data_IF_143009121023
#
_entry.id   IF_143009121023
#
_cell.length_a   1.000
_cell.length_b   1.000
_cell.length_c   1.000
_cell.angle_alpha   90.00
_cell.angle_beta   90.00
_cell.angle_gamma   90.00
#
_symmetry.space_group_name_H-M   'P 1'
#
loop_
_entity.id
_entity.type
_entity.pdbx_description
1 polymer ?
#
# COMPACT_ATOMS: atom_id res chain seq x y z
N UNK A 1 -21.35 14.97 -25.88
CA UNK A 1 -20.88 15.73 -24.24
C UNK A 1 -19.80 14.34 -23.88
N UNK A 2 -19.45 14.50 -23.24
CA UNK A 2 -18.44 13.08 -22.77
C UNK A 2 -19.06 12.35 -21.66
N UNK A 3 -18.80 11.26 -21.45
CA UNK A 3 -19.48 9.98 -20.31
C UNK A 3 -18.33 9.44 -20.12
N UNK A 4 -17.08 10.57 -20.26
CA UNK A 4 -15.85 9.23 -19.81
C UNK A 4 -15.99 9.28 -18.85
N UNK A 5 -15.53 8.59 -17.49
CA UNK A 5 -15.20 9.38 -16.18
C UNK A 5 -13.71 9.97 -15.90
N UNK A 6 -14.03 10.75 -15.40
CA UNK A 6 -12.50 11.40 -14.94
C UNK A 6 -11.51 10.39 -13.72
N UNK A 7 -10.31 9.67 -14.23
CA UNK A 7 -9.67 9.13 -13.28
C UNK A 7 -9.03 10.06 -12.53
N UNK A 8 -9.07 10.06 -11.13
CA UNK A 8 -8.09 10.83 -10.28
C UNK A 8 -6.90 10.15 -10.27
N UNK A 9 -6.13 10.89 -10.52
CA UNK A 9 -4.43 10.97 -10.77
C UNK A 9 -3.51 11.71 -9.21
N UNK A 10 -4.23 12.35 -8.78
CA UNK A 10 -3.29 12.65 -7.47
C UNK A 10 -3.15 12.61 -6.34
N UNK A 11 -2.50 11.42 -6.00
CA UNK A 11 -2.58 10.43 -4.92
C UNK A 11 -2.74 11.84 -3.60
N UNK A 12 -2.96 10.99 -2.23
CA UNK A 12 -3.12 11.41 -1.21
C UNK A 12 -4.23 13.10 -1.21
N UNK A 13 -4.48 12.81 -2.19
CA UNK A 13 -6.26 13.66 -1.99
C UNK A 13 -7.30 12.89 -1.43
N UNK A 14 -8.33 13.78 -1.21
CA UNK A 14 -9.58 13.25 -0.74
C UNK A 14 -10.78 13.88 -0.91
N UNK A 15 -11.99 12.96 -1.59
CA UNK A 15 -12.94 13.61 -2.00
C UNK A 15 -14.03 13.23 -0.99
N UNK A 16 -15.22 14.68 -0.58
CA UNK A 16 -16.02 14.31 0.17
C UNK A 16 -16.92 13.10 -0.74
N UNK A 17 -17.94 12.58 -0.15
CA UNK A 17 -18.89 11.70 -0.78
C UNK A 17 -20.15 11.43 -0.10
N UNK A 18 -21.50 12.04 -0.55
CA UNK A 18 -22.83 11.43 0.01
C UNK A 18 -22.97 10.61 0.20
N UNK A 19 -22.23 9.60 -0.40
CA UNK A 19 -22.48 8.07 -0.76
C UNK A 19 -21.85 6.91 0.85
N UNK A 20 -20.69 7.87 1.28
CA UNK A 20 -19.47 7.34 2.51
C UNK A 20 -20.59 7.62 3.67
N UNK A 21 -21.36 8.75 3.79
CA UNK A 21 -22.39 9.27 4.90
C UNK A 21 -20.90 9.55 6.03
N UNK A 22 -20.25 10.03 5.91
CA UNK A 22 -18.76 10.53 6.50
C UNK A 22 -18.42 11.39 6.26
N UNK A 23 -18.37 12.43 7.36
CA UNK A 23 -17.92 14.09 7.08
C UNK A 23 -16.10 13.52 6.06
N UNK A 24 -16.25 14.93 5.55
CA UNK A 24 -14.53 14.51 4.40
C UNK A 24 -13.48 14.79 5.55
N UNK A 25 -13.59 15.49 6.67
CA UNK A 25 -12.51 15.79 7.60
C UNK A 25 -12.25 14.38 8.21
N UNK A 26 -12.87 13.63 8.61
CA UNK A 26 -12.80 12.11 9.07
C UNK A 26 -12.09 11.04 8.27
N UNK A 27 -12.95 11.29 6.92
CA UNK A 27 -12.55 10.55 5.56
C UNK A 27 -11.01 10.54 5.67
N UNK A 28 -10.70 11.77 5.63
CA UNK A 28 -9.05 12.14 5.33
C UNK A 28 -8.11 11.84 6.60
N UNK A 29 -8.67 11.46 7.52
CA UNK A 29 -7.92 11.32 8.82
C UNK A 29 -7.99 9.62 8.82
N UNK A 30 -8.84 9.00 7.96
CA UNK A 30 -8.37 7.77 8.12
C UNK A 30 -7.86 7.22 7.12
N UNK A 31 -7.78 8.05 5.99
CA UNK A 31 -7.04 7.59 4.52
C UNK A 31 -5.72 7.81 5.03
N UNK A 32 -5.37 9.13 5.97
CA UNK A 32 -4.27 9.35 6.22
C UNK A 32 -3.09 8.08 6.46
N UNK A 33 -4.06 7.48 7.57
CA UNK A 33 -3.71 6.30 8.71
C UNK A 33 -3.34 4.80 7.56
N UNK A 34 -4.19 5.30 6.91
CA UNK A 34 -4.34 4.01 5.65
C UNK A 34 -3.33 3.90 5.03
N UNK A 35 -2.78 5.53 4.65
CA UNK A 35 -2.05 5.42 3.53
C UNK A 35 -0.21 5.30 4.10
N UNK A 36 -0.14 5.71 5.71
CA UNK A 36 1.27 4.98 6.18
C UNK A 36 0.79 3.88 6.38
N UNK A 37 0.08 3.07 6.35
CA UNK A 37 0.29 1.06 6.90
C UNK A 37 0.26 0.91 5.35
N UNK A 38 0.12 1.25 4.01
CA UNK A 38 0.04 1.06 2.86
C UNK A 38 1.46 1.37 2.89
N UNK A 39 1.93 2.24 2.97
CA UNK A 39 3.83 2.46 2.67
C UNK A 39 4.66 1.56 3.24
N UNK A 40 4.12 1.48 4.56
CA UNK A 40 4.71 0.11 5.94
C UNK A 40 4.89 -1.24 5.33
N UNK A 41 3.61 -1.39 4.50
CA UNK A 41 3.23 -2.80 3.60
C UNK A 41 4.36 -3.01 2.12
N UNK A 42 4.38 -2.21 1.80
CA UNK A 42 5.37 -1.92 0.50
C UNK A 42 6.57 -2.11 1.02
N UNK A 43 7.07 -1.45 1.87
CA UNK A 43 8.74 -1.54 2.44
C UNK A 43 8.76 -3.10 2.86
N UNK A 44 7.88 -3.79 3.93
CA UNK A 44 7.99 -5.31 3.54
C UNK A 44 7.58 -5.64 2.63
N UNK A 45 7.49 -5.94 1.83
CA UNK A 45 6.63 -6.58 0.68
C UNK A 45 8.11 -6.45 0.17
N UNK A 46 8.69 -5.29 -0.55
CA UNK A 46 10.14 -5.15 -1.06
C UNK A 46 11.22 -6.17 -0.22
N UNK A 47 10.92 -5.88 1.45
CA UNK A 47 12.51 -6.56 2.45
C UNK A 47 12.05 -7.75 1.99
N UNK A 48 11.01 -8.67 1.93
CA UNK A 48 10.72 -10.41 2.21
C UNK A 48 10.99 -10.73 0.51
N UNK A 49 10.78 -9.90 -0.18
CA UNK A 49 11.33 -9.87 -1.59
C UNK A 49 12.80 -10.17 -1.37
N UNK A 50 13.41 -8.89 -0.96
CA UNK A 50 14.91 -9.16 -1.26
C UNK A 50 15.14 -10.33 -0.40
N UNK A 51 14.86 -10.82 0.50
CA UNK A 51 15.56 -12.04 1.59
C UNK A 51 15.27 -13.03 0.83
N UNK A 52 14.18 -13.28 0.40
CA UNK A 52 13.50 -14.24 -1.10
C UNK A 52 14.66 -14.75 -2.05
N UNK A 53 14.69 -13.63 -2.19
CA UNK A 53 15.97 -13.93 -3.57
C UNK A 53 17.36 -13.78 -3.17
N UNK A 54 17.38 -13.50 -1.77
CA UNK A 54 19.09 -13.73 -1.57
C UNK A 54 19.14 -14.83 -0.48
N UNK A 55 18.17 -15.68 0.35
CA UNK A 55 18.29 -16.81 1.23
C UNK A 55 19.21 -17.63 1.06
N UNK A 56 20.42 -18.11 1.38
CA UNK A 56 21.26 -19.10 1.28
C UNK A 56 21.59 -20.29 2.55
N UNK A 57 22.04 -21.77 2.16
CA UNK A 57 22.18 -21.90 3.36
C UNK A 57 21.65 -23.59 3.18
N UNK A 58 21.76 -24.19 4.13
CA UNK A 58 21.05 -25.68 4.49
C UNK A 58 19.71 -25.94 4.20
N UNK A 59 19.06 -24.42 5.12
CA UNK A 59 17.35 -24.45 4.82
C UNK A 59 16.96 -23.21 4.09
N UNK A 60 17.44 -23.72 2.95
CA UNK A 60 17.66 -22.52 1.81
C UNK A 60 15.91 -22.63 1.29
N UNK A 61 15.47 -23.85 0.87
CA UNK A 61 14.08 -24.07 0.41
C UNK A 61 12.83 -23.66 0.99
N UNK A 62 13.06 -23.94 2.22
CA UNK A 62 12.26 -23.68 3.33
C UNK A 62 12.03 -22.17 3.55
N UNK A 63 12.74 -21.48 4.00
CA UNK A 63 12.93 -20.11 4.18
C UNK A 63 12.90 -19.60 2.82
N UNK A 64 13.14 -19.68 1.52
CA UNK A 64 12.93 -19.32 0.22
C UNK A 64 11.34 -19.53 -0.31
N UNK A 65 10.69 -20.34 0.34
CA UNK A 65 9.11 -20.89 0.19
C UNK A 65 8.64 -19.74 1.58
N UNK A 66 8.89 -19.88 2.10
CA UNK A 66 8.29 -19.15 3.58
C UNK A 66 8.23 -17.71 2.93
N UNK A 67 9.44 -17.06 2.65
CA UNK A 67 9.35 -15.69 2.32
C UNK A 67 8.62 -15.21 0.99
N UNK A 68 8.77 -16.10 0.48
CA UNK A 68 7.95 -15.57 -1.20
C UNK A 68 6.05 -15.97 -0.62
N UNK A 69 6.29 -16.67 0.07
CA UNK A 69 4.63 -16.93 0.66
C UNK A 69 4.47 -15.22 1.72
N UNK A 70 5.06 -14.43 2.17
CA UNK A 70 4.71 -14.16 3.35
C UNK A 70 4.82 -12.83 2.37
N UNK A 71 5.63 -12.72 1.51
CA UNK A 71 5.35 -11.90 0.32
C UNK A 71 3.93 -11.33 -0.60
N UNK A 72 3.72 -12.54 -0.80
CA UNK A 72 2.37 -12.43 -1.79
C UNK A 72 1.71 -12.19 -0.72
N UNK A 73 1.41 -12.33 0.71
CA UNK A 73 0.37 -11.92 1.59
C UNK A 73 0.30 -10.55 1.91
N UNK A 74 1.74 -9.96 1.87
CA UNK A 74 2.28 -8.31 2.29
C UNK A 74 1.19 -8.02 0.72
N UNK A 75 1.79 -8.14 -0.57
CA UNK A 75 0.87 -8.08 -1.62
C UNK A 75 0.01 -7.62 -1.81
N UNK A 76 -0.72 -8.72 -1.32
CA UNK A 76 -2.42 -8.83 -1.28
C UNK A 76 -3.16 -7.56 -0.08
N UNK A 77 -2.54 -7.61 0.65
CA UNK A 77 -2.81 -6.89 1.96
C UNK A 77 -2.74 -5.13 1.57
N UNK A 78 -1.86 -4.85 0.99
CA UNK A 78 -1.58 -3.69 0.24
C UNK A 78 -2.32 -3.55 -0.76
N UNK A 79 -2.63 -4.30 -1.63
CA UNK A 79 -4.09 -3.93 -2.71
C UNK A 79 -5.32 -3.53 -1.95
N UNK A 80 -5.41 -4.34 -0.56
CA UNK A 80 -6.81 -4.45 0.03
C UNK A 80 -6.88 -2.68 1.11
N UNK A 81 -5.25 -2.26 1.13
CA UNK A 81 -5.28 -0.92 2.10
C UNK A 81 -5.61 -0.29 1.03
N UNK A 82 -5.09 -0.28 -0.12
CA UNK A 82 -5.04 0.76 -1.35
C UNK A 82 -6.47 0.95 -2.03
N UNK A 83 -7.28 0.05 -2.05
CA UNK A 83 -8.89 0.01 -2.50
C UNK A 83 -9.19 0.58 -1.80
N UNK A 84 -8.93 0.12 -0.13
CA UNK A 84 -9.76 0.77 1.21
C UNK A 84 -9.86 2.51 0.97
N UNK A 85 -8.38 2.60 0.89
CA UNK A 85 -8.00 4.22 0.69
C UNK A 85 -8.82 4.87 -0.70
N UNK A 86 -9.22 3.95 -1.78
CA UNK A 86 -10.14 4.59 -2.83
C UNK A 86 -11.51 4.80 -2.32
N UNK A 87 -11.95 3.44 -1.61
CA UNK A 87 -13.14 3.32 -1.23
C UNK A 87 -13.64 4.81 -0.39
N UNK A 88 -12.75 5.33 0.36
CA UNK A 88 -13.11 6.72 1.07
C UNK A 88 -12.72 7.69 0.46
N UNK A 89 -12.97 7.66 -0.87
CA UNK A 89 -12.35 8.73 -1.02
C UNK A 89 -11.00 9.38 -1.42
N UNK A 90 -10.58 8.54 -1.12
CA UNK A 90 -8.90 9.38 -1.45
C UNK A 90 -8.43 8.77 -2.13
N UNK A 91 -6.96 8.89 -2.47
CA UNK A 91 -6.19 8.31 -3.72
C UNK A 91 -5.02 7.97 -3.44
N UNK A 92 -4.87 6.59 -3.62
CA UNK A 92 -3.80 6.02 -2.69
C UNK A 92 -2.16 6.10 -3.40
N UNK A 93 -1.14 6.33 -2.58
CA UNK A 93 0.45 6.50 -3.06
C UNK A 93 0.84 5.43 -3.56
N UNK A 94 1.52 5.52 -4.75
CA UNK A 94 1.92 3.96 -5.37
C UNK A 94 3.58 4.46 -5.74
N UNK A 95 3.99 5.72 -5.80
CA UNK A 95 5.27 5.82 -6.75
C UNK A 95 6.29 5.03 -5.12
N UNK A 96 6.65 4.73 -5.43
CA UNK A 96 8.30 3.77 -5.04
C UNK A 96 8.91 5.42 -3.48
N UNK A 97 9.30 6.25 -4.25
CA UNK A 97 9.71 7.27 -3.72
C UNK A 97 8.60 7.57 -2.18
N UNK A 98 7.49 7.83 -2.83
CA UNK A 98 7.10 8.52 -1.95
C UNK A 98 6.38 7.25 -0.93
N UNK A 99 6.21 6.09 -1.02
CA UNK A 99 5.97 4.88 -0.17
C UNK A 99 7.04 4.73 0.77
N UNK A 100 8.16 5.05 0.52
CA UNK A 100 9.44 5.02 1.04
C UNK A 100 9.45 5.95 2.03
N UNK A 101 9.20 7.12 1.78
CA UNK A 101 8.97 8.53 2.63
C UNK A 101 8.23 8.50 3.66
N UNK A 102 6.73 7.96 3.12
CA UNK A 102 5.82 7.88 4.26
C UNK A 102 5.80 6.89 5.17
N UNK A 103 6.71 5.30 4.98
CA UNK A 103 6.71 4.69 5.88
C UNK A 103 7.79 5.37 6.79
N UNK A 104 7.49 4.73 8.22
CA UNK A 104 8.24 5.15 9.40
C UNK A 104 8.99 3.96 9.69
N UNK A 105 9.42 2.64 8.31
CA UNK A 105 9.99 1.74 8.50
C UNK A 105 10.98 1.96 7.65
N UNK A 106 12.61 2.16 8.28
CA UNK A 106 13.93 2.20 7.19
C UNK A 106 14.02 0.82 6.07
N UNK A 107 13.82 1.31 4.90
CA UNK A 107 14.45 0.13 4.54
C UNK A 107 15.91 -0.17 4.28
N UNK A 108 16.04 -1.54 4.95
CA UNK A 108 17.57 -2.11 4.20
C UNK A 108 17.41 -2.66 2.81
N UNK A 109 18.80 -2.03 1.73
CA UNK A 109 18.70 -2.10 0.57
C UNK A 109 20.53 -3.43 0.41
#
# INVERSE_FOLDING_TARGET
>A
MSTQKTVRQEAGTVEGSEALRMPADKAEEIVEALQTDLADTYVLYHQLKKHHWNVEGAEFRDLHLFLGDAAENAEAFADELAERVQALGGVPHASGATLEAESPVEPED
#
